data_IF_291243401713
#
_entry.id   IF_291243401713
#
_cell.length_a   1.000
_cell.length_b   1.000
_cell.length_c   1.000
_cell.angle_alpha   90.00
_cell.angle_beta   90.00
_cell.angle_gamma   90.00
#
_symmetry.space_group_name_H-M   'P 1'
#
loop_
_entity.id
_entity.type
_entity.pdbx_description
1 polymer ?
#
# COMPACT_ATOMS: atom_id res chain seq x y z
N UNK A 1 -13.43 -0.99 -5.81
CA UNK A 1 -13.21 -1.63 -7.45
C UNK A 1 -11.54 -2.11 -7.62
N UNK A 2 -10.96 -1.15 -7.79
CA UNK A 2 -9.69 -0.76 -8.25
C UNK A 2 -8.76 -2.83 -7.55
N UNK A 3 -8.76 -2.50 -6.57
CA UNK A 3 -8.28 -3.67 -5.83
C UNK A 3 -9.04 -5.08 -6.46
N UNK A 4 -9.98 -5.52 -6.49
CA UNK A 4 -10.27 -6.65 -6.97
C UNK A 4 -9.89 -7.00 -8.86
N UNK A 5 -10.11 -5.45 -9.73
CA UNK A 5 -9.26 -5.66 -10.57
C UNK A 5 -7.66 -5.93 -10.87
N UNK A 6 -7.20 -5.69 -9.51
CA UNK A 6 -5.30 -5.75 -9.71
C UNK A 6 -5.33 -7.26 -9.13
N UNK A 7 -6.68 -7.66 -8.40
CA UNK A 7 -6.24 -9.36 -8.16
C UNK A 7 -6.79 -9.91 -8.99
N UNK A 8 -7.50 -9.66 -10.35
CA UNK A 8 -7.95 -10.36 -11.21
C UNK A 8 -6.66 -10.27 -12.39
N UNK A 9 -6.52 -9.12 -12.99
CA UNK A 9 -5.31 -8.75 -13.91
C UNK A 9 -4.10 -9.97 -13.36
N UNK A 10 -3.89 -10.02 -11.94
CA UNK A 10 -2.79 -11.12 -11.48
C UNK A 10 -2.89 -12.33 -11.95
N UNK A 11 -4.21 -12.84 -11.32
CA UNK A 11 -4.63 -13.73 -12.19
C UNK A 11 -4.29 -14.46 -13.01
N UNK A 12 -5.15 -13.33 -14.13
CA UNK A 12 -4.89 -13.81 -15.50
C UNK A 12 -3.15 -13.71 -16.28
N UNK A 13 -2.56 -13.02 -15.67
CA UNK A 13 -1.30 -12.86 -16.03
C UNK A 13 -0.99 -13.88 -15.45
N UNK A 14 -0.58 -14.36 -14.36
CA UNK A 14 0.05 -15.34 -13.35
C UNK A 14 -0.78 -16.53 -14.21
N UNK A 15 -1.70 -17.01 -14.65
CA UNK A 15 -2.54 -18.42 -15.01
C UNK A 15 -2.55 -18.91 -13.62
N UNK A 16 -2.20 -18.94 -12.25
CA UNK A 16 -2.31 -20.00 -11.14
C UNK A 16 -3.26 -19.87 -10.46
N UNK A 17 -4.31 -20.96 -10.13
CA UNK A 17 -5.33 -20.89 -9.20
C UNK A 17 -5.21 -19.97 -7.97
N UNK A 18 -5.55 -19.49 -7.58
CA UNK A 18 -4.76 -18.79 -5.83
C UNK A 18 -5.40 -19.30 -4.68
N UNK A 19 -4.74 -20.34 -4.01
CA UNK A 19 -5.23 -20.84 -2.85
C UNK A 19 -4.82 -19.55 -2.00
N UNK A 20 -4.12 -19.10 -1.87
CA UNK A 20 -3.85 -17.85 -0.69
C UNK A 20 -3.59 -16.32 -1.13
N UNK A 21 -4.09 -15.52 -0.91
CA UNK A 21 -4.11 -14.10 -1.41
C UNK A 21 -3.32 -13.56 -0.05
N UNK A 22 -2.62 -12.52 -0.10
CA UNK A 22 -2.25 -11.53 0.88
C UNK A 22 -1.73 -10.44 0.29
N UNK A 23 -2.62 -9.12 1.13
CA UNK A 23 -2.62 -8.34 1.12
C UNK A 23 -1.54 -7.67 2.14
N UNK A 24 -0.94 -6.33 1.36
CA UNK A 24 -0.29 -5.96 2.22
C UNK A 24 -0.37 -4.35 2.29
N UNK A 25 -0.79 -4.12 3.47
CA UNK A 25 -0.99 -2.69 3.76
C UNK A 25 0.27 -1.59 3.85
N UNK A 26 0.14 -0.37 3.40
CA UNK A 26 1.14 0.46 3.18
C UNK A 26 1.85 0.88 4.69
N UNK A 27 2.98 0.88 5.10
CA UNK A 27 4.03 1.13 6.40
C UNK A 27 3.17 2.56 6.57
N UNK A 28 3.55 2.69 7.88
CA UNK A 28 2.59 4.47 8.59
C UNK A 28 3.75 5.39 7.86
N UNK A 29 5.00 5.37 7.90
CA UNK A 29 5.62 6.18 7.12
C UNK A 29 5.39 6.52 5.99
N UNK A 30 4.61 6.16 5.09
CA UNK A 30 4.17 6.77 3.94
C UNK A 30 2.92 7.16 3.55
N UNK A 31 2.11 6.64 4.88
CA UNK A 31 1.07 8.00 5.86
C UNK A 31 1.35 9.59 5.89
N UNK A 32 2.78 9.41 6.84
CA UNK A 32 2.61 10.37 7.53
C UNK A 32 3.59 11.06 5.97
N UNK A 33 4.19 10.79 5.28
CA UNK A 33 4.32 11.46 4.13
C UNK A 33 3.52 12.08 3.95
N UNK A 34 2.62 11.42 2.87
CA UNK A 34 0.88 12.12 2.77
C UNK A 34 0.24 13.11 3.23
N UNK A 35 0.60 12.73 4.73
CA UNK A 35 -0.22 13.43 5.36
C UNK A 35 0.46 14.96 5.49
N UNK A 36 1.93 15.00 5.61
CA UNK A 36 2.80 16.33 5.72
C UNK A 36 2.23 16.79 3.73
N UNK A 37 2.24 15.97 3.02
CA UNK A 37 2.10 16.55 2.13
C UNK A 37 0.50 17.15 1.38
N UNK A 38 -0.30 16.59 1.92
CA UNK A 38 -1.60 16.58 2.02
C UNK A 38 -2.14 18.77 2.22
N UNK A 39 -1.08 18.57 3.73
CA UNK A 39 -1.36 19.86 4.12
C UNK A 39 -1.01 20.89 3.35
N UNK A 40 0.30 20.97 2.03
CA UNK A 40 0.58 21.91 1.21
C UNK A 40 0.00 22.06 -0.25
N UNK A 41 0.03 23.33 -0.36
CA UNK A 41 -1.20 23.56 -2.02
C UNK A 41 0.53 22.91 -3.12
N UNK A 42 1.75 22.54 -2.77
CA UNK A 42 2.93 22.28 -3.59
C UNK A 42 3.53 21.08 -2.54
N UNK A 43 3.53 19.97 -3.00
CA UNK A 43 4.41 18.96 -2.76
C UNK A 43 5.72 19.39 -2.40
N UNK A 44 6.15 19.52 -1.16
CA UNK A 44 7.99 20.16 -1.05
C UNK A 44 8.41 18.51 -0.21
N UNK A 45 9.48 18.36 -0.59
CA UNK A 45 10.45 17.31 0.14
C UNK A 45 11.73 17.39 1.24
N UNK A 46 11.78 19.11 1.54
CA UNK A 46 12.34 19.49 2.36
C UNK A 46 11.62 19.28 4.10
N UNK A 47 9.94 19.87 3.75
CA UNK A 47 8.98 19.57 4.57
C UNK A 47 9.53 18.37 5.69
N UNK A 48 8.94 17.12 4.60
CA UNK A 48 8.81 15.64 4.66
C UNK A 48 10.10 15.42 5.50
N UNK A 49 11.16 15.53 5.10
CA UNK A 49 12.80 15.74 5.48
C UNK A 49 12.76 16.19 6.84
N UNK A 50 12.31 17.04 7.72
CA UNK A 50 12.31 17.60 8.81
C UNK A 50 11.17 16.48 10.00
N UNK A 51 11.06 15.45 9.38
CA UNK A 51 10.53 14.44 10.38
C UNK A 51 11.37 13.57 10.17
N UNK A 52 11.80 12.93 12.03
CA UNK A 52 13.17 12.83 12.20
C UNK A 52 13.09 11.32 11.70
N UNK A 53 11.97 10.25 11.76
CA UNK A 53 11.11 9.09 11.54
C UNK A 53 11.38 8.95 9.81
N UNK A 54 10.96 10.15 9.10
CA UNK A 54 11.21 10.10 7.67
C UNK A 54 12.79 10.25 7.07
N UNK A 55 13.28 11.00 7.94
CA UNK A 55 14.62 11.47 7.88
C UNK A 55 15.81 10.27 7.78
N UNK A 56 15.25 9.43 9.07
CA UNK A 56 16.21 7.80 8.64
C UNK A 56 16.08 6.98 7.57
N UNK A 57 14.93 7.49 7.03
CA UNK A 57 14.49 6.57 5.77
C UNK A 57 15.08 7.70 4.38
N UNK A 58 15.61 8.77 4.22
CA UNK A 58 15.80 9.59 3.39
C UNK A 58 15.87 9.39 1.90
N UNK A 59 16.72 8.42 1.55
CA UNK A 59 16.89 7.89 0.07
C UNK A 59 15.51 6.82 -0.57
N UNK A 60 14.40 6.49 0.90
CA UNK A 60 13.03 5.57 0.18
C UNK A 60 12.11 7.14 0.50
N UNK A 61 12.36 7.51 1.55
CA UNK A 61 11.16 8.29 1.16
C UNK A 61 11.58 9.55 -0.08
N UNK A 62 12.74 10.10 -0.18
CA UNK A 62 12.98 10.88 -1.20
C UNK A 62 12.51 10.44 -3.09
N UNK A 63 12.36 9.38 -2.51
CA UNK A 63 11.61 8.41 -3.84
C UNK A 63 10.69 8.35 -3.94
N UNK A 64 9.71 8.01 -3.13
CA UNK A 64 8.11 7.95 -2.85
C UNK A 64 7.57 9.54 -2.98
N UNK A 65 8.41 10.78 -2.43
CA UNK A 65 7.64 11.96 -2.38
C UNK A 65 7.62 12.00 -3.70
N UNK A 66 9.01 11.74 -4.57
CA UNK A 66 8.73 12.32 -6.51
C UNK A 66 7.94 11.41 -7.31
N UNK A 67 7.86 10.29 -6.69
CA UNK A 67 6.55 9.19 -7.37
C UNK A 67 5.14 10.05 -6.93
N UNK A 68 4.86 10.33 -5.86
CA UNK A 68 3.38 11.21 -5.07
C UNK A 68 3.22 12.31 -6.31
N UNK A 69 4.44 12.83 -6.54
CA UNK A 69 5.04 14.57 -7.35
C UNK A 69 4.35 13.90 -8.65
N UNK A 70 4.60 12.68 -8.99
CA UNK A 70 4.13 12.33 -10.35
C UNK A 70 3.01 12.44 -10.81
N UNK A 71 2.60 11.44 -9.65
CA UNK A 71 1.05 11.10 -9.65
C UNK A 71 -0.07 11.95 -9.56
N UNK A 72 0.48 13.16 -8.91
CA UNK A 72 -0.55 13.98 -8.43
C UNK A 72 -2.08 13.48 -7.66
N UNK A 73 -1.30 12.56 -6.73
CA UNK A 73 -2.58 12.36 -5.84
C UNK A 73 -2.72 13.14 -4.89
N UNK A 74 -4.45 13.39 -4.91
CA UNK A 74 -5.08 14.20 -4.15
C UNK A 74 -5.52 13.85 -3.57
N UNK A 75 -4.82 13.59 -2.30
CA UNK A 75 -4.81 12.68 -0.79
C UNK A 75 -5.98 13.74 0.21
N UNK A 76 -7.08 13.56 0.12
CA UNK A 76 -8.34 13.50 0.94
C UNK A 76 -8.77 12.82 1.89
N UNK A 77 -8.03 12.70 3.36
CA UNK A 77 -8.19 12.19 5.02
C UNK A 77 -7.71 10.55 5.26
N UNK A 78 -7.30 10.33 6.51
CA UNK A 78 -6.51 9.37 6.48
C UNK A 78 -7.59 8.29 6.69
N UNK A 79 -7.15 7.39 6.05
CA UNK A 79 -8.30 6.18 6.29
C UNK A 79 -8.12 4.80 6.66
N UNK A 80 -8.15 3.83 7.63
CA UNK A 80 -7.86 2.76 8.05
C UNK A 80 -8.03 1.88 7.47
N UNK A 81 -6.81 1.77 6.10
CA UNK A 81 -6.17 1.03 5.31
C UNK A 81 -6.57 -0.66 5.39
N UNK A 82 -6.06 -0.52 7.15
CA UNK A 82 -6.29 -2.28 7.54
C UNK A 82 -7.59 -2.77 7.69
N UNK A 83 -8.44 -1.72 8.17
CA UNK A 83 -9.47 -2.09 8.57
C UNK A 83 -10.48 -2.22 7.21
N UNK A 84 -10.33 -1.56 6.19
CA UNK A 84 -10.94 -1.62 4.83
C UNK A 84 -10.90 -2.35 3.90
N UNK A 85 -9.62 -3.36 4.13
CA UNK A 85 -9.13 -4.09 3.57
C UNK A 85 -8.71 -5.76 4.31
N UNK A 86 -9.56 -5.53 5.51
CA UNK A 86 -10.09 -6.51 6.44
C UNK A 86 -11.28 -6.62 6.26
N UNK A 87 -12.03 -5.59 6.06
CA UNK A 87 -13.89 -5.70 5.99
C UNK A 87 -14.22 -6.46 4.27
N UNK A 88 -13.25 -5.81 3.59
CA UNK A 88 -12.83 -6.34 2.12
C UNK A 88 -12.68 -7.77 1.86
N UNK A 89 -11.91 -8.25 2.83
CA UNK A 89 -10.88 -9.53 2.90
C UNK A 89 -11.95 -10.52 3.01
N UNK A 90 -13.68 -10.35 3.55
CA UNK A 90 -14.23 -11.97 3.60
C UNK A 90 -15.34 -11.76 1.87
N UNK A 91 -15.57 -10.20 1.55
CA UNK A 91 -15.74 -10.20 -0.01
C UNK A 91 -14.87 -10.89 -1.01
N UNK A 92 -13.49 -10.67 -1.01
CA UNK A 92 -11.92 -11.05 -1.70
C UNK A 92 -12.79 -12.82 -1.72
N UNK A 93 -12.52 -13.74 -0.07
CA UNK A 93 -12.47 -14.86 0.26
C UNK A 93 -13.79 -15.22 -0.73
N UNK A 94 -14.46 -14.57 -0.81
CA UNK A 94 -16.20 -15.32 -1.03
C UNK A 94 -15.87 -15.16 -2.72
N UNK A 95 -15.35 -14.00 -3.50
CA UNK A 95 -15.13 -13.53 -4.59
C UNK A 95 -14.36 -14.73 -5.45
N UNK A 96 -12.85 -14.88 -4.87
CA UNK A 96 -11.83 -15.95 -5.37
C UNK A 96 -11.85 -16.90 -4.81
N UNK A 97 -12.86 -17.85 -4.18
CA UNK A 97 -12.97 -18.61 -3.30
C UNK A 97 -11.58 -19.30 -2.78
N UNK A 98 -10.72 -18.26 -2.30
CA UNK A 98 -9.29 -18.54 -1.60
C UNK A 98 -9.42 -17.93 -0.14
N UNK A 99 -8.30 -18.35 0.82
CA UNK A 99 -7.92 -18.01 2.02
C UNK A 99 -7.71 -16.38 1.50
N UNK A 100 -7.88 -15.44 2.61
CA UNK A 100 -7.35 -13.72 1.95
C UNK A 100 -6.86 -13.54 3.79
N UNK A 101 -5.72 -13.08 3.59
CA UNK A 101 -4.87 -12.55 4.64
C UNK A 101 -4.17 -11.02 4.29
N UNK A 102 -4.60 -10.30 5.60
CA UNK A 102 -4.29 -8.84 5.59
C UNK A 102 -3.35 -8.73 6.48
N UNK A 103 -2.13 -8.22 5.97
CA UNK A 103 -0.84 -7.81 6.61
C UNK A 103 -0.15 -6.52 6.58
N UNK A 104 0.03 -5.91 8.24
CA UNK A 104 0.79 -4.85 8.06
C UNK A 104 1.86 -4.44 7.54
N UNK A 105 1.88 -3.23 6.88
CA UNK A 105 3.23 -2.97 6.19
C UNK A 105 4.21 -2.37 6.98
N UNK A 106 3.96 -2.68 8.20
CA UNK A 106 5.12 -2.46 9.98
C UNK A 106 5.89 -3.51 10.29
N UNK A 107 4.97 -4.53 10.21
CA UNK A 107 5.38 -5.72 10.72
C UNK A 107 5.78 -6.59 10.28
N UNK A 108 7.17 -7.53 10.85
CA UNK A 108 7.25 -8.89 9.94
C UNK A 108 6.57 -9.41 9.76
N UNK A 109 5.63 -9.65 8.61
CA UNK A 109 4.82 -10.88 7.88
C UNK A 109 5.36 -11.62 6.58
N UNK A 110 4.66 -12.64 6.62
CA UNK A 110 4.84 -13.51 5.45
C UNK A 110 4.89 -12.54 4.01
N UNK A 111 6.32 -12.41 4.01
CA UNK A 111 6.22 -11.86 2.64
C UNK A 111 7.68 -12.45 1.87
N UNK A 112 7.66 -13.46 0.89
CA UNK A 112 8.30 -14.28 0.74
C UNK A 112 9.31 -13.26 -0.73
N UNK A 113 8.47 -12.88 -1.21
CA UNK A 113 8.87 -11.56 -2.47
C UNK A 113 9.55 -9.88 -1.86
N UNK A 114 9.29 -9.80 -0.79
CA UNK A 114 9.41 -8.68 -0.46
C UNK A 114 8.84 -7.67 -1.29
N UNK A 115 7.48 -7.74 -1.45
CA UNK A 115 6.08 -6.67 -2.30
C UNK A 115 5.85 -6.10 -1.47
N UNK A 116 5.61 -6.20 0.07
CA UNK A 116 5.37 -5.11 0.89
C UNK A 116 5.79 -3.54 0.98
N UNK A 117 6.78 -3.43 0.76
CA UNK A 117 8.00 -2.65 -0.05
C UNK A 117 6.88 -1.68 -0.64
N UNK A 118 6.49 -2.65 -2.01
CA UNK A 118 5.77 -1.73 -2.87
C UNK A 118 4.54 -1.23 -2.16
N UNK A 119 3.68 -1.38 -1.32
CA UNK A 119 2.45 -1.02 -0.69
C UNK A 119 2.35 0.25 -0.22
N UNK A 120 1.75 1.40 -1.04
CA UNK A 120 1.92 2.54 -1.53
C UNK A 120 0.11 2.70 -0.66
N UNK A 121 -0.35 4.10 0.34
CA UNK A 121 -1.50 4.56 0.40
C UNK A 121 -2.66 4.15 -0.67
N UNK A 122 -3.92 3.63 -0.64
CA UNK A 122 -5.25 3.38 -1.27
C UNK A 122 -4.19 2.31 -2.54
N UNK A 123 -3.28 1.76 -2.24
CA UNK A 123 -2.83 0.83 -3.30
C UNK A 123 -1.85 -0.48 -2.43
N UNK A 124 -2.15 -1.41 -2.02
CA UNK A 124 -2.46 -2.09 -0.99
C UNK A 124 -1.19 -3.20 -2.15
N UNK A 125 0.08 -3.66 -1.65
CA UNK A 125 0.47 -4.84 -2.50
C UNK A 125 0.04 -6.01 -2.52
N UNK A 126 -0.38 -6.95 -3.39
CA UNK A 126 -1.40 -7.81 -3.86
C UNK A 126 0.56 -9.55 -3.63
N UNK A 127 -0.05 -10.30 -2.92
CA UNK A 127 0.70 -11.42 -3.21
C UNK A 127 0.04 -12.98 -3.65
N UNK A 128 0.09 -13.26 -4.56
CA UNK A 128 -0.63 -14.54 -4.74
C UNK A 128 -0.16 -16.23 -4.78
N UNK A 129 -0.78 -17.05 -3.88
CA UNK A 129 0.65 -18.36 -3.88
C UNK A 129 -1.14 -19.33 -4.05
#
# INVERSE_FOLDING_TARGET
ERTTEDIDNILEVTKIKPKRIVLYTSPHWKWEVLKILSRMEKPDIKEVMNNEELRKRGSEVAKYVNELMKEKINFEAEMDELKALKDASEFFEKEFKCSIEVFSGEEEAYDPLNKRKQAAPMKPAIYVE
#
